data_IF_806100872070
#
_entry.id   IF_806100872070
#
_cell.length_a   1.000
_cell.length_b   1.000
_cell.length_c   1.000
_cell.angle_alpha   90.00
_cell.angle_beta   90.00
_cell.angle_gamma   90.00
#
_symmetry.space_group_name_H-M   'P 1'
#
loop_
_entity.id
_entity.type
_entity.pdbx_description
1 polymer ?
#
# COMPACT_ATOMS: atom_id res chain seq x y z
N UNK A 1 -2.11 -85.06 28.65
CA UNK A 1 -3.35 -84.73 29.56
C UNK A 1 -3.82 -83.75 28.75
N UNK A 2 -4.82 -83.64 27.48
CA UNK A 2 -6.23 -83.30 27.41
C UNK A 2 -5.96 -81.97 26.61
N UNK A 3 -6.63 -81.95 25.91
CA UNK A 3 -7.73 -82.19 24.74
C UNK A 3 -8.57 -81.30 24.95
N UNK A 4 -8.80 -80.44 23.88
CA UNK A 4 -10.48 -80.38 23.71
C UNK A 4 -11.05 -79.18 23.17
N UNK A 5 -10.79 -78.44 21.86
CA UNK A 5 -11.59 -77.65 21.19
C UNK A 5 -12.72 -78.30 21.33
N UNK A 6 -14.10 -76.73 21.75
CA UNK A 6 -15.24 -76.48 21.05
C UNK A 6 -16.21 -75.19 21.35
N UNK A 7 -16.59 -74.65 20.06
CA UNK A 7 -16.90 -73.96 19.95
C UNK A 7 -18.71 -73.37 20.30
N UNK A 8 -19.16 -72.07 21.16
CA UNK A 8 -20.51 -71.59 20.62
C UNK A 8 -20.53 -70.23 21.29
N UNK A 9 -20.34 -69.46 19.86
CA UNK A 9 -21.42 -68.49 19.52
C UNK A 9 -22.16 -68.09 20.60
N UNK A 10 -22.40 -66.64 20.01
CA UNK A 10 -23.42 -65.50 20.04
C UNK A 10 -22.96 -64.38 20.29
N UNK A 11 -23.27 -63.14 19.84
CA UNK A 11 -22.69 -62.18 18.77
C UNK A 11 -23.32 -61.13 20.21
N UNK A 12 -22.06 -60.24 20.20
CA UNK A 12 -22.81 -58.56 19.19
C UNK A 12 -21.53 -57.47 19.66
N UNK A 13 -21.15 -56.79 18.56
CA UNK A 13 -20.22 -55.75 18.46
C UNK A 13 -20.52 -54.41 18.57
N UNK A 14 -19.60 -53.53 19.74
CA UNK A 14 -20.12 -52.64 19.35
C UNK A 14 -18.45 -51.98 20.18
N UNK A 15 -17.57 -51.70 18.70
CA UNK A 15 -16.74 -50.72 18.67
C UNK A 15 -16.63 -49.08 19.58
N UNK A 16 -15.42 -49.43 20.35
CA UNK A 16 -14.72 -48.21 20.71
C UNK A 16 -13.03 -47.80 19.84
N UNK A 17 -13.59 -47.20 18.67
CA UNK A 17 -12.54 -47.32 18.60
C UNK A 17 -12.73 -45.51 19.10
N UNK A 18 -11.83 -44.74 19.63
CA UNK A 18 -11.06 -43.50 19.92
C UNK A 18 -10.87 -42.75 18.83
N UNK A 19 -12.40 -42.07 18.57
CA UNK A 19 -12.40 -41.08 17.93
C UNK A 19 -11.64 -39.47 18.60
N UNK A 20 -11.05 -39.03 17.61
CA UNK A 20 -10.44 -37.79 17.74
C UNK A 20 -11.96 -36.50 18.61
N UNK A 21 -11.45 -36.00 19.67
CA UNK A 21 -12.16 -34.52 19.82
C UNK A 21 -11.48 -33.33 19.05
N UNK A 22 -12.17 -33.34 17.91
CA UNK A 22 -12.49 -32.07 17.29
C UNK A 22 -13.80 -31.70 16.50
N UNK A 23 -15.05 -31.44 17.28
CA UNK A 23 -16.50 -31.67 17.48
C UNK A 23 -16.54 -29.89 16.93
N UNK A 24 -15.97 -29.99 15.66
CA UNK A 24 -16.52 -29.06 14.42
C UNK A 24 -18.15 -29.59 14.09
N UNK A 25 -18.79 -29.53 14.69
CA UNK A 25 -20.32 -29.28 15.06
C UNK A 25 -20.78 -28.38 14.24
N UNK A 26 -21.13 -28.35 13.30
CA UNK A 26 -22.16 -27.21 12.60
C UNK A 26 -23.02 -26.68 13.49
N UNK A 27 -23.75 -27.75 14.07
CA UNK A 27 -25.07 -27.38 14.54
C UNK A 27 -24.35 -26.35 16.00
N UNK A 28 -23.51 -26.16 16.51
CA UNK A 28 -23.48 -25.73 17.50
C UNK A 28 -22.93 -23.56 17.06
N UNK A 29 -22.55 -24.17 15.44
CA UNK A 29 -22.34 -22.75 14.91
C UNK A 29 -23.90 -22.70 14.37
N UNK A 30 -24.78 -22.52 15.60
CA UNK A 30 -26.22 -22.17 15.13
C UNK A 30 -26.78 -21.34 14.08
N UNK A 31 -27.50 -22.03 13.28
CA UNK A 31 -28.35 -21.08 12.30
C UNK A 31 -28.91 -19.27 13.73
N UNK A 32 -29.01 -19.78 14.74
CA UNK A 32 -29.90 -18.67 15.82
C UNK A 32 -28.64 -17.75 15.62
N UNK A 33 -27.32 -18.09 15.56
CA UNK A 33 -26.15 -16.99 16.12
C UNK A 33 -26.03 -15.93 14.75
N UNK A 34 -26.46 -16.65 13.78
CA UNK A 34 -26.47 -15.99 12.07
C UNK A 34 -27.55 -15.36 11.99
N UNK A 35 -29.05 -15.68 12.37
CA UNK A 35 -29.88 -15.13 12.78
C UNK A 35 -29.70 -13.78 13.86
N UNK A 36 -29.53 -14.42 14.77
CA UNK A 36 -29.29 -13.13 16.02
C UNK A 36 -28.31 -11.50 15.29
N UNK A 37 -27.14 -12.43 14.53
CA UNK A 37 -26.56 -10.96 14.00
C UNK A 37 -27.18 -10.84 13.11
N UNK A 38 -27.84 -11.10 12.26
CA UNK A 38 -28.80 -10.37 11.03
C UNK A 38 -29.53 -9.58 11.74
N UNK A 39 -30.52 -9.73 12.88
CA UNK A 39 -31.55 -9.02 13.77
C UNK A 39 -30.98 -7.81 14.35
N UNK A 40 -29.68 -7.57 15.29
CA UNK A 40 -29.02 -7.14 15.60
C UNK A 40 -28.47 -5.60 15.04
N UNK A 41 -27.94 -5.82 13.66
CA UNK A 41 -27.75 -4.56 13.02
C UNK A 41 -25.77 -4.85 12.93
N UNK A 42 -25.39 -5.87 13.01
CA UNK A 42 -24.20 -5.89 12.88
C UNK A 42 -23.40 -6.35 11.47
N UNK A 43 -24.74 -6.43 10.64
CA UNK A 43 -24.18 -6.97 8.96
C UNK A 43 -24.44 -5.26 8.62
N UNK A 44 -25.15 -4.30 8.72
CA UNK A 44 -25.46 -2.77 8.52
C UNK A 44 -24.45 -1.64 9.35
N UNK A 45 -23.73 -2.64 10.78
CA UNK A 45 -22.44 -1.57 10.96
C UNK A 45 -21.11 -2.69 10.29
N UNK A 46 -21.41 -3.80 9.97
CA UNK A 46 -20.30 -3.77 8.76
C UNK A 46 -19.82 -3.02 7.77
N UNK A 47 -21.43 -2.84 7.14
CA UNK A 47 -21.01 -2.06 6.03
C UNK A 47 -20.54 -0.85 6.34
N UNK A 48 -21.09 0.03 7.02
CA UNK A 48 -21.15 1.32 7.55
C UNK A 48 -19.41 1.74 7.98
N UNK A 49 -18.52 0.68 8.85
CA UNK A 49 -17.42 0.40 8.50
C UNK A 49 -16.39 0.28 7.77
N UNK A 50 -17.21 -0.66 6.20
CA UNK A 50 -16.52 -0.43 5.41
C UNK A 50 -16.33 0.65 4.08
N UNK A 51 -17.98 1.04 4.28
CA UNK A 51 -18.26 2.34 3.57
C UNK A 51 -16.89 3.63 4.35
N UNK A 52 -16.74 3.51 5.55
CA UNK A 52 -15.98 4.09 6.14
C UNK A 52 -14.76 4.56 5.87
N UNK A 53 -14.16 2.77 5.79
CA UNK A 53 -12.71 2.96 5.30
C UNK A 53 -12.52 3.26 3.75
N UNK A 54 -13.33 2.72 3.05
CA UNK A 54 -13.18 3.21 1.69
C UNK A 54 -13.21 4.73 1.60
N UNK A 55 -14.40 5.65 1.85
CA UNK A 55 -14.19 6.99 1.88
C UNK A 55 -12.78 7.69 2.51
N UNK A 56 -12.32 6.99 3.34
CA UNK A 56 -11.51 7.33 4.11
C UNK A 56 -10.17 7.40 3.37
N UNK A 57 -9.95 6.33 2.39
CA UNK A 57 -8.54 5.57 1.50
C UNK A 57 -8.87 6.63 0.08
N UNK A 58 -10.34 6.86 -0.58
CA UNK A 58 -10.26 7.87 -1.65
C UNK A 58 -10.28 9.81 -0.96
N UNK A 59 -10.54 9.73 0.15
CA UNK A 59 -10.21 11.24 0.00
C UNK A 59 -8.87 11.24 0.39
N UNK A 60 -8.00 10.43 1.04
CA UNK A 60 -6.06 10.27 1.16
C UNK A 60 -5.65 10.01 -0.27
N UNK A 61 -5.90 9.28 -1.26
CA UNK A 61 -5.61 9.59 -2.75
C UNK A 61 -5.66 10.38 -3.39
N UNK A 62 -7.08 11.46 -3.06
CA UNK A 62 -7.53 12.62 -3.84
C UNK A 62 -5.93 13.47 -3.46
N UNK A 63 -6.13 13.49 -1.89
CA UNK A 63 -4.78 14.62 -1.43
C UNK A 63 -3.80 14.30 -1.72
N UNK A 64 -3.38 12.92 -1.98
CA UNK A 64 -1.96 12.72 -2.33
C UNK A 64 -1.75 13.15 -4.29
N UNK A 65 -3.27 12.71 -4.80
CA UNK A 65 -3.10 13.71 -6.25
C UNK A 65 -2.37 14.49 -6.57
N UNK A 66 -3.26 15.51 -5.67
CA UNK A 66 -3.15 16.61 -5.38
C UNK A 66 -2.04 17.33 -5.34
N UNK A 67 -1.11 16.52 -3.93
CA UNK A 67 0.28 16.98 -3.55
C UNK A 67 1.14 16.73 -5.06
N UNK A 68 0.90 15.42 -5.50
CA UNK A 68 1.69 15.31 -7.02
C UNK A 68 1.39 16.31 -7.63
N UNK A 69 0.54 16.59 -8.35
CA UNK A 69 0.20 17.84 -9.08
C UNK A 69 0.84 19.37 -8.74
N UNK A 70 0.85 19.11 -7.91
CA UNK A 70 1.45 20.91 -6.98
C UNK A 70 2.89 20.72 -7.16
N UNK A 71 3.87 19.52 -6.75
CA UNK A 71 4.76 19.25 -6.89
C UNK A 71 5.49 19.06 -8.55
N UNK A 72 4.69 18.40 -9.22
CA UNK A 72 5.24 18.70 -10.58
C UNK A 72 5.32 20.11 -11.62
N UNK A 73 3.75 20.86 -11.06
CA UNK A 73 3.95 21.93 -11.31
C UNK A 73 5.23 23.29 -10.64
N UNK A 74 5.42 22.99 -9.74
CA UNK A 74 6.75 23.71 -8.81
C UNK A 74 7.86 23.33 -9.46
N UNK A 75 8.19 21.77 -9.80
CA UNK A 75 9.33 21.19 -10.39
C UNK A 75 9.77 22.33 -12.03
N UNK A 76 8.31 21.93 -12.57
CA UNK A 76 8.47 22.84 -13.99
C UNK A 76 8.82 24.40 -14.12
N UNK A 77 8.36 25.00 -13.10
CA UNK A 77 8.40 26.22 -12.55
C UNK A 77 9.74 26.58 -12.56
N UNK A 78 10.49 25.54 -11.74
CA UNK A 78 12.37 25.90 -11.03
C UNK A 78 12.98 25.60 -12.43
N UNK A 79 12.55 25.01 -13.18
CA UNK A 79 13.27 24.33 -14.55
C UNK A 79 12.94 25.81 -15.58
N UNK A 80 12.17 25.64 -15.86
CA UNK A 80 11.90 27.47 -16.13
C UNK A 80 13.37 28.74 -15.91
N UNK A 81 13.19 28.76 -14.31
CA UNK A 81 14.39 29.49 -13.29
C UNK A 81 15.43 29.13 -13.90
N UNK A 82 15.77 27.98 -13.85
CA UNK A 82 17.08 26.95 -14.26
C UNK A 82 17.47 27.74 -15.48
N UNK A 83 16.62 27.57 -16.24
CA UNK A 83 16.99 28.15 -18.10
C UNK A 83 17.17 29.40 -17.95
N UNK A 84 16.46 29.95 -17.59
CA UNK A 84 16.57 31.61 -17.52
C UNK A 84 17.97 32.17 -16.55
N UNK A 85 18.24 31.52 -16.37
CA UNK A 85 19.41 32.01 -15.05
C UNK A 85 20.93 31.29 -15.82
N UNK A 86 20.69 30.21 -16.26
CA UNK A 86 21.78 29.32 -17.17
C UNK A 86 21.76 30.60 -18.42
N UNK A 87 21.30 31.03 -19.14
CA UNK A 87 21.23 31.80 -20.50
C UNK A 87 21.59 33.64 -19.91
N UNK A 88 21.21 33.51 -18.81
CA UNK A 88 21.97 34.90 -18.25
C UNK A 88 23.49 34.60 -17.61
N UNK A 89 24.08 33.46 -17.20
CA UNK A 89 25.41 33.45 -17.13
C UNK A 89 26.36 33.31 -17.94
N UNK A 90 25.52 32.94 -19.28
CA UNK A 90 26.29 32.94 -20.95
C UNK A 90 27.87 31.54 -20.54
N UNK A 91 27.99 31.27 -19.90
CA UNK A 91 28.73 30.17 -19.51
C UNK A 91 29.15 29.97 -18.37
N UNK A 92 28.94 28.57 -18.24
CA UNK A 92 29.30 27.94 -16.71
C UNK A 92 30.17 26.63 -16.91
N UNK A 93 30.70 26.70 -16.31
CA UNK A 93 32.10 25.19 -15.64
C UNK A 93 30.94 23.81 -16.43
N UNK A 94 31.95 22.92 -17.10
CA UNK A 94 31.26 21.52 -17.50
C UNK A 94 30.95 20.96 -16.10
N UNK A 95 30.87 21.09 -14.99
CA UNK A 95 30.49 20.17 -13.41
C UNK A 95 29.01 20.78 -13.69
N UNK A 96 29.23 22.59 -13.40
CA UNK A 96 27.82 23.09 -13.55
C UNK A 96 26.69 23.09 -14.30
N UNK A 97 27.10 22.98 -15.82
CA UNK A 97 26.64 22.41 -17.33
C UNK A 97 25.69 20.60 -16.86
N UNK A 98 26.59 19.80 -16.46
CA UNK A 98 25.87 18.47 -16.32
C UNK A 98 24.87 18.45 -15.44
N UNK A 99 25.04 19.21 -13.77
CA UNK A 99 24.02 19.38 -13.31
C UNK A 99 22.91 20.13 -13.55
N UNK A 100 22.78 21.11 -14.60
CA UNK A 100 21.70 21.59 -15.17
C UNK A 100 21.15 20.84 -16.23
N UNK A 101 21.80 19.92 -17.11
CA UNK A 101 21.13 18.68 -17.72
C UNK A 101 20.90 17.73 -17.25
N UNK A 102 20.97 17.63 -16.27
CA UNK A 102 20.46 16.39 -15.22
C UNK A 102 19.01 16.97 -14.66
N UNK A 103 19.51 17.90 -13.88
CA UNK A 103 18.07 18.48 -13.33
C UNK A 103 16.86 18.84 -14.30
N UNK A 104 17.45 19.71 -15.65
CA UNK A 104 16.47 19.70 -16.62
C UNK A 104 15.78 18.12 -17.27
N UNK A 105 16.65 17.52 -17.32
CA UNK A 105 15.96 15.92 -18.12
C UNK A 105 15.77 15.20 -17.34
N UNK A 106 15.66 15.69 -15.90
CA UNK A 106 15.27 14.44 -14.70
C UNK A 106 13.50 14.51 -14.90
N UNK A 107 13.41 13.07 -15.18
CA UNK A 107 11.89 12.71 -14.79
C UNK A 107 11.61 12.24 -13.69
N UNK A 108 11.46 12.66 -12.52
CA UNK A 108 10.87 12.28 -11.20
C UNK A 108 9.74 10.97 -11.21
N UNK A 109 9.96 9.80 -11.46
CA UNK A 109 9.23 9.02 -11.51
C UNK A 109 9.25 7.54 -10.17
N UNK A 110 7.82 7.08 -9.74
CA UNK A 110 7.51 6.13 -9.01
C UNK A 110 6.77 4.76 -9.17
N UNK A 111 6.82 3.66 -8.71
CA UNK A 111 5.86 2.91 -8.70
C UNK A 111 4.30 3.26 -8.13
N UNK A 112 4.66 3.87 -7.14
CA UNK A 112 2.99 4.31 -5.86
C UNK A 112 3.20 5.60 -6.27
N UNK A 113 1.82 6.24 -5.74
CA UNK A 113 1.82 7.75 -5.76
C UNK A 113 3.22 8.53 -4.69
N UNK A 114 2.88 7.39 -3.19
CA UNK A 114 3.80 7.85 -2.66
C UNK A 114 5.48 8.15 -2.82
N UNK A 115 5.94 7.00 -3.65
CA UNK A 115 6.91 6.98 -4.55
C UNK A 115 7.03 8.09 -5.32
N UNK A 116 6.67 8.38 -6.40
CA UNK A 116 6.42 9.47 -6.98
C UNK A 116 6.53 10.92 -6.66
N UNK A 117 5.51 10.65 -5.17
CA UNK A 117 5.91 12.18 -4.56
C UNK A 117 6.98 12.53 -3.80
N UNK A 118 7.93 11.23 -3.30
CA UNK A 118 9.09 11.01 -2.98
C UNK A 118 10.28 11.58 -4.07
N UNK A 119 9.97 11.08 -5.10
CA UNK A 119 11.08 11.15 -6.04
C UNK A 119 10.47 12.73 -6.25
N UNK A 120 9.57 13.72 -6.49
CA UNK A 120 9.22 15.00 -7.13
C UNK A 120 9.58 15.88 -6.01
N UNK A 121 9.69 15.50 -4.83
CA UNK A 121 10.12 16.64 -3.75
C UNK A 121 11.74 16.39 -3.79
N UNK A 122 12.37 15.25 -3.74
CA UNK A 122 14.44 15.45 -4.28
C UNK A 122 14.75 15.96 -5.81
N UNK A 123 14.07 15.53 -6.69
CA UNK A 123 14.11 16.40 -7.85
C UNK A 123 14.03 18.59 -7.42
N UNK A 124 12.64 18.41 -6.54
CA UNK A 124 12.54 19.86 -6.34
C UNK A 124 13.72 20.38 -5.86
N UNK A 125 13.97 19.63 -4.51
CA UNK A 125 15.30 20.22 -3.62
C UNK A 125 16.53 20.18 -4.43
N UNK A 126 16.69 19.50 -5.82
CA UNK A 126 17.97 19.64 -5.94
C UNK A 126 18.13 20.53 -7.00
N UNK A 127 16.79 20.90 -7.63
CA UNK A 127 16.71 22.05 -8.37
C UNK A 127 16.86 23.28 -7.90
N UNK A 128 15.93 23.51 -6.60
CA UNK A 128 16.13 24.60 -6.15
C UNK A 128 17.80 24.72 -5.02
N UNK A 129 18.51 23.83 -4.46
CA UNK A 129 19.57 24.51 -5.31
C UNK A 129 20.53 24.61 -5.61
N UNK A 130 20.64 24.45 -6.98
CA UNK A 130 21.25 24.10 -8.36
C UNK A 130 20.50 26.02 -8.61
N UNK A 131 19.18 26.15 -8.39
CA UNK A 131 18.90 27.34 -8.69
C UNK A 131 19.46 28.39 -7.87
N UNK A 132 20.09 28.20 -6.49
CA UNK A 132 20.48 29.05 -5.60
C UNK A 132 22.44 29.27 -6.33
N UNK A 133 22.53 28.10 -6.40
CA UNK A 133 24.26 27.70 -6.89
C UNK A 133 24.45 28.80 -7.81
N UNK A 134 23.44 28.76 -9.17
CA UNK A 134 23.73 29.53 -10.37
C UNK A 134 23.26 31.19 -9.54
N UNK A 135 22.43 31.44 -8.60
CA UNK A 135 22.04 32.48 -8.50
C UNK A 135 23.41 33.41 -7.93
N UNK A 136 24.25 32.67 -7.53
CA UNK A 136 25.49 33.02 -6.69
C UNK A 136 26.34 33.34 -8.06
N UNK A 137 26.44 32.78 -9.17
CA UNK A 137 27.60 32.72 -10.02
C UNK A 137 26.97 34.20 -11.07
N UNK A 138 25.77 34.64 -11.27
CA UNK A 138 25.50 35.52 -12.00
C UNK A 138 25.29 36.95 -11.04
N UNK A 139 25.75 36.73 -9.74
CA UNK A 139 25.63 38.30 -9.21
C UNK A 139 27.42 38.38 -8.77
#
# INVERSE_FOLDING_TARGET
MTKGTATRFAALPCLLLAGCQTTTDPADGGFFAGVSGITTGAYDDRIAAAEGDVATAEARNEALAAQIRNSESELAQLKLNILQRRDAIGGDDAATAARIDRVLNDAPTGATPDAKLAALQKSIAEARALSADLAKLSG
#
